data_IF_051543562571
#
_entry.id   IF_051543562571
#
_cell.length_a   1.000
_cell.length_b   1.000
_cell.length_c   1.000
_cell.angle_alpha   90.00
_cell.angle_beta   90.00
_cell.angle_gamma   90.00
#
_symmetry.space_group_name_H-M   'P 1'
#
loop_
_entity.id
_entity.type
_entity.pdbx_description
1 polymer ?
#
# COMPACT_ATOMS: atom_id res chain seq x y z
N UNK A 1 -57.44 21.91 62.49
CA UNK A 1 -55.86 22.05 62.84
C UNK A 1 -55.34 20.86 61.45
N UNK A 2 -55.18 20.96 60.42
CA UNK A 2 -55.26 20.45 59.51
C UNK A 2 -53.42 20.50 59.05
N UNK A 3 -52.98 19.31 59.17
CA UNK A 3 -51.32 19.05 58.70
C UNK A 3 -51.28 18.65 57.63
N UNK A 4 -50.91 19.57 56.63
CA UNK A 4 -50.38 19.29 55.50
C UNK A 4 -48.82 18.62 55.21
N UNK A 5 -49.08 17.36 54.92
CA UNK A 5 -47.43 15.95 54.44
C UNK A 5 -46.84 15.89 53.28
N UNK A 6 -46.17 17.39 53.34
CA UNK A 6 -45.41 17.45 51.79
C UNK A 6 -44.47 15.94 51.64
N UNK A 7 -44.52 15.38 50.34
CA UNK A 7 -44.24 14.50 49.67
C UNK A 7 -43.24 14.86 48.79
N UNK A 8 -41.59 14.55 49.57
CA UNK A 8 -40.30 14.74 48.40
C UNK A 8 -40.31 14.40 48.01
N UNK A 9 -39.99 14.37 45.99
CA UNK A 9 -40.14 12.67 45.43
C UNK A 9 -38.84 13.41 44.71
N UNK A 10 -38.16 12.48 45.19
CA UNK A 10 -36.62 11.75 44.27
C UNK A 10 -36.95 11.53 42.88
N UNK A 11 -36.36 12.41 42.63
CA UNK A 11 -35.88 12.18 40.85
C UNK A 11 -34.53 11.46 40.64
N UNK A 12 -34.58 10.29 40.26
CA UNK A 12 -33.52 9.49 40.35
C UNK A 12 -32.92 9.92 38.81
N UNK A 13 -31.92 10.64 38.54
CA UNK A 13 -31.07 10.81 37.01
C UNK A 13 -30.88 9.94 36.89
N UNK A 14 -31.10 8.26 35.84
CA UNK A 14 -30.36 7.67 35.35
C UNK A 14 -29.62 8.07 34.57
N UNK A 15 -27.79 8.47 34.44
CA UNK A 15 -27.25 9.03 33.19
C UNK A 15 -26.67 7.29 32.79
N UNK A 16 -27.22 7.52 31.53
CA UNK A 16 -26.73 7.08 30.85
C UNK A 16 -25.31 6.67 30.24
N UNK A 17 -24.23 6.06 30.65
CA UNK A 17 -23.18 5.84 30.37
C UNK A 17 -22.81 5.08 29.04
N UNK A 18 -23.07 5.84 27.81
CA UNK A 18 -22.81 5.13 26.83
C UNK A 18 -21.32 5.21 26.46
N UNK A 19 -20.93 3.54 27.13
CA UNK A 19 -19.52 3.24 26.24
C UNK A 19 -19.38 3.00 25.05
N UNK A 20 -18.73 4.18 24.42
CA UNK A 20 -18.26 3.98 23.17
C UNK A 20 -17.55 2.48 22.84
N UNK A 21 -17.65 1.78 22.33
CA UNK A 21 -16.67 0.35 21.98
C UNK A 21 -15.16 0.97 21.86
N UNK A 22 -14.52 0.51 22.33
CA UNK A 22 -12.63 0.70 22.36
C UNK A 22 -12.72 0.32 20.97
N UNK A 23 -12.35 1.35 19.81
CA UNK A 23 -11.90 1.01 18.78
C UNK A 23 -10.59 0.27 18.59
N UNK A 24 -10.80 -1.90 18.09
CA UNK A 24 -9.63 -2.21 17.67
C UNK A 24 -8.00 -1.22 17.58
N UNK A 25 -7.23 -1.70 18.37
CA UNK A 25 -6.13 -1.16 17.87
C UNK A 25 -5.56 -1.71 16.48
N UNK A 26 -4.76 -0.97 15.48
CA UNK A 26 -4.25 -1.63 14.75
C UNK A 26 -3.25 -2.53 14.89
N UNK A 27 -2.84 -3.61 13.98
CA UNK A 27 -2.09 -4.58 13.79
C UNK A 27 -1.00 -3.97 14.05
N UNK A 28 0.63 -4.53 14.24
CA UNK A 28 1.63 -4.17 14.19
C UNK A 28 3.04 -4.86 14.35
N UNK A 29 3.94 -5.31 13.16
CA UNK A 29 4.02 -4.57 11.87
C UNK A 29 2.63 -5.52 11.09
N UNK A 30 2.24 -4.51 10.51
CA UNK A 30 0.79 -4.93 9.83
C UNK A 30 0.45 -3.87 8.69
N UNK A 31 1.05 -3.72 8.06
CA UNK A 31 1.69 -2.94 6.73
C UNK A 31 1.74 -3.73 5.44
N UNK A 32 2.45 -4.19 4.94
CA UNK A 32 2.24 -5.03 3.68
C UNK A 32 2.53 -6.50 4.36
N UNK A 33 3.23 -6.66 5.74
CA UNK A 33 3.76 -7.61 6.33
C UNK A 33 3.16 -7.51 7.47
N UNK A 34 3.08 -8.53 8.48
CA UNK A 34 2.40 -9.12 9.85
C UNK A 34 4.16 -10.04 9.91
N UNK A 35 4.31 -10.05 11.48
CA UNK A 35 5.24 -10.51 12.42
C UNK A 35 5.96 -12.00 11.69
N UNK A 36 3.91 -12.62 11.77
CA UNK A 36 3.93 -14.31 10.87
C UNK A 36 4.24 -14.25 9.70
N UNK A 37 3.91 -13.28 8.76
CA UNK A 37 4.31 -13.65 7.08
C UNK A 37 5.74 -13.57 7.17
N UNK A 38 6.53 -12.17 7.82
CA UNK A 38 8.01 -12.12 7.96
C UNK A 38 8.56 -13.51 8.49
N UNK A 39 8.05 -14.28 9.55
CA UNK A 39 9.10 -15.21 10.06
C UNK A 39 8.35 -16.03 8.75
N UNK A 40 7.55 -16.65 8.39
CA UNK A 40 7.13 -17.50 7.47
C UNK A 40 8.22 -17.36 6.07
N UNK A 41 8.21 -16.23 5.89
CA UNK A 41 8.95 -15.97 4.55
C UNK A 41 10.81 -16.24 4.54
N UNK A 42 10.90 -16.20 6.07
CA UNK A 42 12.40 -16.09 6.54
C UNK A 42 12.81 -17.63 6.73
N UNK A 43 12.08 -18.07 7.20
CA UNK A 43 11.80 -20.32 6.94
C UNK A 43 11.88 -20.99 5.72
N UNK A 44 11.45 -20.13 5.04
CA UNK A 44 11.80 -20.69 3.69
C UNK A 44 12.50 -20.53 3.07
N UNK A 45 13.13 -18.83 2.87
CA UNK A 45 14.70 -18.98 2.66
C UNK A 45 15.80 -19.35 3.58
N UNK A 46 15.34 -19.24 4.81
CA UNK A 46 16.63 -20.75 5.50
C UNK A 46 16.38 -22.09 5.22
N UNK A 47 15.27 -22.48 4.27
CA UNK A 47 15.44 -23.54 3.85
C UNK A 47 16.24 -23.61 2.88
N UNK A 48 15.68 -23.42 2.18
CA UNK A 48 16.39 -23.03 0.60
C UNK A 48 15.46 -23.34 -0.52
N UNK A 49 13.88 -23.04 -0.20
CA UNK A 49 13.05 -23.18 -0.56
C UNK A 49 12.57 -22.48 -2.02
N UNK A 50 12.21 -22.54 -3.09
CA UNK A 50 11.72 -21.76 -4.44
C UNK A 50 10.13 -21.72 -4.13
N UNK A 51 9.65 -20.50 -4.21
CA UNK A 51 10.25 -19.65 -5.23
C UNK A 51 10.98 -17.92 -4.03
N UNK A 52 10.76 -18.35 -3.22
CA UNK A 52 11.17 -17.39 -1.70
C UNK A 52 12.78 -17.44 -1.77
N UNK A 53 13.85 -18.58 -2.15
CA UNK A 53 14.99 -17.69 -1.96
C UNK A 53 15.14 -17.10 -3.63
N UNK A 54 15.05 -17.57 -4.69
CA UNK A 54 15.69 -16.72 -5.86
C UNK A 54 14.82 -15.41 -5.62
N UNK A 55 13.94 -15.23 -5.31
CA UNK A 55 13.68 -13.77 -4.57
C UNK A 55 13.98 -12.67 -3.97
N UNK A 56 14.81 -13.64 -2.66
CA UNK A 56 15.80 -12.93 -1.65
C UNK A 56 16.66 -12.58 -1.94
N UNK A 57 17.53 -13.63 -2.79
CA UNK A 57 18.64 -13.85 -3.54
C UNK A 57 18.26 -11.91 -5.10
N UNK A 58 17.16 -11.73 -4.93
CA UNK A 58 17.17 -10.31 -6.19
C UNK A 58 17.16 -9.66 -5.22
N UNK A 59 16.30 -9.74 -3.93
CA UNK A 59 16.45 -8.08 -3.26
C UNK A 59 18.29 -8.35 -2.58
N UNK A 60 18.52 -9.36 -2.27
CA UNK A 60 20.32 -9.12 -1.71
C UNK A 60 20.99 -8.61 -3.24
N UNK A 61 21.07 -8.68 -4.40
CA UNK A 61 21.72 -7.93 -4.91
C UNK A 61 21.25 -6.53 -5.46
N UNK A 62 20.13 -6.34 -4.89
CA UNK A 62 19.83 -4.87 -5.62
C UNK A 62 20.93 -3.71 -4.30
N UNK A 63 21.31 -2.54 -5.46
CA UNK A 63 22.55 -2.21 -4.27
C UNK A 63 21.62 -1.24 -3.01
N UNK A 64 20.69 -0.54 -3.44
CA UNK A 64 19.94 -0.37 -2.41
C UNK A 64 19.40 -1.08 -1.18
N UNK A 65 19.51 -2.29 -1.22
CA UNK A 65 19.01 -3.37 -0.08
C UNK A 65 20.90 -3.27 1.03
N UNK A 66 21.84 -2.86 -0.20
CA UNK A 66 23.28 -2.94 1.20
C UNK A 66 23.27 -2.17 2.15
N UNK A 67 23.27 -2.88 3.24
CA UNK A 67 23.86 -1.63 4.57
C UNK A 67 25.03 -0.32 4.43
N UNK A 68 25.74 -0.82 2.72
CA UNK A 68 26.89 0.02 2.99
C UNK A 68 26.46 1.30 1.87
N UNK A 69 25.21 0.88 2.18
CA UNK A 69 24.56 1.85 0.59
C UNK A 69 24.66 3.47 1.41
N UNK A 70 25.43 4.68 0.72
CA UNK A 70 25.41 5.90 1.12
C UNK A 70 24.23 6.32 0.82
N UNK A 71 23.81 7.29 2.00
CA UNK A 71 22.71 8.24 2.01
C UNK A 71 22.77 9.35 0.94
N UNK A 72 22.08 9.83 0.13
CA UNK A 72 22.24 10.90 -0.50
C UNK A 72 22.03 12.24 0.21
N UNK A 73 21.04 11.81 0.99
CA UNK A 73 20.38 12.88 1.85
C UNK A 73 19.75 13.06 3.34
N UNK A 74 18.79 14.18 3.09
CA UNK A 74 18.09 14.56 4.41
C UNK A 74 18.28 16.25 3.87
N UNK A 75 17.09 16.25 2.86
CA UNK A 75 17.24 17.40 2.47
C UNK A 75 15.71 17.81 2.94
N UNK A 76 16.38 19.32 3.06
CA UNK A 76 14.90 20.44 3.77
C UNK A 76 13.72 19.96 2.58
N UNK A 77 14.14 20.11 1.27
CA UNK A 77 13.30 20.24 0.11
C UNK A 77 13.54 19.22 -0.98
N UNK A 78 12.75 18.76 -1.37
CA UNK A 78 12.44 17.63 -2.34
C UNK A 78 11.43 17.77 -3.52
N UNK A 79 11.26 17.51 -4.70
CA UNK A 79 10.57 17.52 -6.01
C UNK A 79 10.09 17.17 -6.81
N UNK A 80 9.00 17.18 -7.93
CA UNK A 80 8.80 16.72 -8.49
C UNK A 80 7.77 17.34 -9.89
N UNK A 81 8.02 17.20 -11.18
CA UNK A 81 7.27 17.60 -11.77
C UNK A 81 7.61 17.55 -13.20
N UNK A 82 6.60 18.31 -14.26
CA UNK A 82 7.51 18.33 -15.60
C UNK A 82 7.86 19.87 -16.03
N UNK A 83 7.81 20.95 -15.03
CA UNK A 83 8.24 21.95 -15.48
C UNK A 83 9.87 21.77 -15.16
N UNK A 84 10.36 23.27 -15.98
CA UNK A 84 11.98 23.30 -15.34
C UNK A 84 12.17 24.02 -14.03
N UNK A 85 12.92 22.79 -13.29
CA UNK A 85 13.24 23.25 -11.60
C UNK A 85 12.35 22.79 -10.76
N UNK A 86 11.22 21.88 -11.54
CA UNK A 86 10.36 20.92 -10.42
C UNK A 86 10.79 19.89 -9.87
N UNK A 87 12.08 19.41 -10.66
CA UNK A 87 13.02 17.93 -10.44
C UNK A 87 13.75 18.80 -9.24
N UNK A 88 13.42 18.75 -7.73
CA UNK A 88 14.74 19.17 -6.57
C UNK A 88 14.90 17.20 -6.13
N UNK A 89 16.13 17.27 -6.52
CA UNK A 89 16.61 16.19 -5.66
C UNK A 89 15.84 14.87 -5.64
N UNK A 90 15.40 14.57 -6.92
CA UNK A 90 13.92 13.67 -7.33
C UNK A 90 14.90 12.00 -6.85
N UNK A 91 15.74 11.92 -7.83
CA UNK A 91 16.56 10.99 -7.95
C UNK A 91 17.13 9.77 -6.39
N UNK A 92 18.02 11.22 -5.64
CA UNK A 92 17.77 11.26 -4.57
C UNK A 92 17.39 10.32 -3.69
N UNK A 93 16.15 11.27 -3.67
CA UNK A 93 15.34 11.25 -2.84
C UNK A 93 14.51 9.49 -2.76
N UNK A 94 14.12 9.57 -4.55
CA UNK A 94 13.20 8.00 -4.74
C UNK A 94 14.19 6.75 -3.98
N UNK A 95 16.23 6.73 -4.41
CA UNK A 95 16.89 6.25 -4.37
C UNK A 95 16.90 5.77 -2.28
N UNK A 96 16.98 7.28 -1.95
CA UNK A 96 16.96 6.99 -0.28
C UNK A 96 16.06 6.53 -0.09
N UNK A 97 14.49 6.73 -0.44
CA UNK A 97 13.03 5.93 -0.16
C UNK A 97 13.39 4.79 -0.39
N UNK A 98 13.86 3.70 -1.28
CA UNK A 98 13.98 2.10 -1.88
C UNK A 98 14.82 1.70 -0.41
N UNK A 99 16.08 2.82 -0.45
CA UNK A 99 16.83 2.12 0.39
C UNK A 99 16.94 1.92 1.71
N UNK A 100 15.47 2.52 2.36
CA UNK A 100 15.00 2.90 3.63
C UNK A 100 14.09 1.42 3.55
N UNK A 101 13.26 1.19 2.67
CA UNK A 101 12.60 0.13 2.95
C UNK A 101 13.28 -1.30 2.39
N UNK A 102 14.11 -1.36 1.38
CA UNK A 102 14.73 -2.87 1.08
C UNK A 102 15.97 -2.87 2.41
N UNK A 103 16.25 -2.28 3.07
CA UNK A 103 17.11 -2.34 3.90
C UNK A 103 16.14 -2.70 5.26
N UNK A 104 14.86 -2.08 5.77
CA UNK A 104 13.82 -2.75 6.81
C UNK A 104 13.50 -4.20 6.05
N UNK A 105 13.49 -4.80 5.15
CA UNK A 105 12.92 -6.24 4.70
C UNK A 105 14.44 -6.82 4.96
N UNK A 106 15.73 -6.41 4.29
CA UNK A 106 16.70 -7.29 4.98
C UNK A 106 16.94 -7.27 6.89
N UNK A 107 16.62 -6.52 6.95
CA UNK A 107 16.50 -6.81 8.66
C UNK A 107 15.70 -7.84 9.28
N UNK A 108 14.08 -7.77 8.65
CA UNK A 108 13.23 -8.51 8.74
C UNK A 108 13.61 -9.99 8.31
N UNK A 109 14.43 -9.98 7.48
CA UNK A 109 14.43 -11.24 7.07
C UNK A 109 16.01 -12.36 7.29
N UNK A 110 17.06 -11.14 7.49
CA UNK A 110 18.38 -11.64 7.81
C UNK A 110 18.61 -11.45 8.98
N UNK A 111 17.92 -10.64 9.50
CA UNK A 111 18.27 -10.39 11.38
C UNK A 111 19.27 -9.34 11.71
N UNK A 112 19.98 -8.64 10.47
CA UNK A 112 21.43 -8.42 10.75
C UNK A 112 21.28 -6.63 11.09
N UNK A 113 21.42 -6.96 12.34
CA UNK A 113 21.35 -5.40 12.63
C UNK A 113 21.65 -4.36 12.00
N UNK A 114 23.32 -3.98 11.00
CA UNK A 114 23.37 -3.53 10.33
C UNK A 114 22.51 -2.77 9.29
N UNK A 115 21.21 -3.70 8.49
CA UNK A 115 20.70 -3.21 7.51
C UNK A 115 19.70 -2.20 8.44
N UNK A 116 19.20 -2.93 9.75
CA UNK A 116 18.21 -1.98 10.89
C UNK A 116 18.54 -0.36 10.68
N UNK A 117 20.18 -0.62 11.13
CA UNK A 117 20.80 0.92 11.55
C UNK A 117 20.91 2.00 9.96
N UNK A 118 21.24 1.23 8.85
CA UNK A 118 20.81 2.01 7.78
C UNK A 118 19.62 2.67 7.54
N UNK A 119 18.21 1.98 7.47
CA UNK A 119 16.87 2.11 7.44
C UNK A 119 16.43 2.85 8.66
N UNK A 120 16.96 3.05 9.80
CA UNK A 120 17.28 4.68 10.54
C UNK A 120 17.85 5.65 10.55
N UNK A 121 19.29 5.41 9.95
CA UNK A 121 20.18 6.09 9.22
C UNK A 121 19.03 7.11 8.43
N UNK A 122 18.39 6.67 7.45
CA UNK A 122 17.69 7.28 5.80
C UNK A 122 16.25 8.13 7.21
N UNK A 123 15.84 7.03 7.85
CA UNK A 123 14.56 7.68 8.04
C UNK A 123 14.71 8.60 9.26
N UNK A 124 15.93 8.77 9.75
CA UNK A 124 16.27 10.05 11.14
C UNK A 124 16.54 11.26 10.24
N UNK A 125 17.73 10.74 8.96
CA UNK A 125 18.12 12.43 8.07
C UNK A 125 16.57 12.72 7.27
N UNK A 126 16.03 12.22 6.99
CA UNK A 126 14.45 12.60 6.61
C UNK A 126 14.04 13.40 7.33
N UNK A 127 13.14 12.92 8.59
CA UNK A 127 12.50 13.02 9.74
C UNK A 127 13.05 14.88 10.53
N UNK A 128 14.15 14.65 10.21
CA UNK A 128 15.12 16.11 11.16
C UNK A 128 15.29 16.97 9.68
N UNK A 129 15.37 16.80 8.59
CA UNK A 129 15.27 18.26 7.83
C UNK A 129 14.16 18.36 6.96
N UNK A 130 13.44 17.22 6.27
CA UNK A 130 12.43 17.42 5.13
C UNK A 130 11.28 18.33 5.63
N UNK A 131 11.10 19.60 4.89
CA UNK A 131 9.96 20.28 5.33
C UNK A 131 8.98 20.77 4.20
N UNK A 132 9.52 20.33 3.07
CA UNK A 132 8.26 20.53 1.53
C UNK A 132 8.87 19.39 0.64
N UNK A 133 7.23 19.32 0.34
CA UNK A 133 7.96 18.54 -1.06
C UNK A 133 6.72 19.02 -2.18
N UNK A 134 7.75 19.41 -3.43
CA UNK A 134 7.35 20.93 -4.19
C UNK A 134 7.17 20.55 -5.55
N UNK A 135 6.66 21.00 -6.54
CA UNK A 135 6.36 20.70 -8.19
C UNK A 135 5.24 20.63 -8.63
N UNK A 136 4.62 20.45 -10.15
CA UNK A 136 3.84 20.22 -10.56
C UNK A 136 3.23 18.73 -10.11
N UNK A 137 4.10 17.64 -9.75
CA UNK A 137 3.73 16.09 -9.45
C UNK A 137 4.05 16.31 -7.98
N UNK A 138 3.93 17.03 -7.13
CA UNK A 138 4.47 17.07 -5.60
C UNK A 138 3.64 15.53 -4.83
N UNK A 139 1.88 15.66 -5.25
CA UNK A 139 1.30 14.73 -4.56
C UNK A 139 2.04 13.04 -5.32
N UNK A 140 2.25 13.23 -6.57
CA UNK A 140 2.23 11.97 -7.04
C UNK A 140 3.78 11.24 -6.18
N UNK A 141 5.09 12.20 -6.07
CA UNK A 141 6.42 12.20 -5.28
C UNK A 141 5.65 11.87 -3.72
N UNK A 142 5.13 12.61 -3.04
CA UNK A 142 4.57 12.36 -1.89
C UNK A 142 4.02 10.94 -1.66
N UNK A 143 3.15 10.49 -2.42
CA UNK A 143 2.09 9.20 -2.38
C UNK A 143 3.43 7.83 -2.99
N UNK A 144 4.70 8.20 -3.66
CA UNK A 144 5.15 7.23 -3.98
C UNK A 144 6.13 7.02 -2.57
N UNK A 145 6.68 7.86 -2.40
CA UNK A 145 8.20 8.02 -1.74
C UNK A 145 7.67 8.03 -0.18
N UNK A 146 6.54 8.72 0.26
CA UNK A 146 6.16 8.83 1.59
C UNK A 146 5.89 7.15 1.98
N UNK A 147 4.65 6.33 0.75
CA UNK A 147 4.97 4.89 0.95
C UNK A 147 5.72 4.46 1.58
N UNK A 148 7.08 4.36 0.93
CA UNK A 148 8.27 3.56 0.66
C UNK A 148 8.66 3.85 2.49
N UNK A 149 8.95 5.13 2.62
CA UNK A 149 9.37 5.61 4.10
C UNK A 149 8.32 5.16 5.03
N UNK A 150 6.94 5.04 4.96
CA UNK A 150 6.13 4.70 6.01
C UNK A 150 6.27 2.58 6.15
N UNK A 151 6.47 2.23 5.27
CA UNK A 151 6.70 0.17 5.04
C UNK A 151 8.46 0.32 5.53
N UNK A 152 9.16 1.25 5.49
CA UNK A 152 10.36 1.22 6.43
C UNK A 152 10.05 0.70 7.81
N UNK A 153 9.30 2.36 8.27
CA UNK A 153 9.15 2.99 9.67
C UNK A 153 8.37 1.77 10.41
N UNK A 154 7.73 1.28 9.45
CA UNK A 154 6.49 0.35 9.92
C UNK A 154 7.40 -1.04 11.05
N UNK A 155 8.06 -1.38 9.71
CA UNK A 155 9.11 -2.82 10.07
C UNK A 155 10.35 -2.77 11.02
N UNK A 156 10.67 -1.23 10.91
CA UNK A 156 11.55 -0.99 12.11
C UNK A 156 11.37 -0.58 13.28
N UNK A 157 9.95 0.18 13.74
CA UNK A 157 9.34 0.03 15.01
C UNK A 157 8.88 -1.16 15.56
N UNK A 158 8.40 -2.02 14.71
CA UNK A 158 7.58 -2.84 15.48
C UNK A 158 8.56 -4.77 15.19
N UNK A 159 9.93 -4.43 15.06
CA UNK A 159 10.43 -5.74 14.61
C UNK A 159 11.78 -5.90 15.69
N UNK A 160 11.50 -5.00 17.49
CA UNK A 160 12.87 -4.42 17.53
C UNK A 160 14.08 -3.90 17.18
N UNK A 161 13.90 -3.50 15.85
CA UNK A 161 15.24 -2.73 15.64
C UNK A 161 16.18 -2.04 16.40
N UNK A 162 15.36 -1.29 17.49
CA UNK A 162 15.82 -0.32 18.78
C UNK A 162 15.82 1.14 17.61
N UNK A 163 14.69 1.63 17.66
CA UNK A 163 14.57 2.93 16.97
C UNK A 163 14.07 3.49 18.20
N UNK A 164 14.99 4.25 18.59
CA UNK A 164 14.67 5.35 19.73
C UNK A 164 13.00 6.21 19.57
N UNK A 165 12.18 6.53 20.86
CA UNK A 165 10.94 6.81 20.67
C UNK A 165 10.90 8.33 20.41
N UNK A 166 11.93 9.40 20.38
CA UNK A 166 12.37 10.39 20.32
C UNK A 166 12.07 10.48 18.77
N UNK A 167 13.14 9.49 17.70
CA UNK A 167 12.77 9.82 16.52
C UNK A 167 11.52 8.91 15.94
N UNK A 168 10.69 8.06 16.80
CA UNK A 168 9.36 7.57 16.14
C UNK A 168 8.75 8.93 16.07
N UNK A 169 8.40 9.70 17.30
CA UNK A 169 8.16 11.01 17.16
C UNK A 169 8.34 12.05 15.89
N UNK A 170 9.48 11.59 16.18
CA UNK A 170 9.66 12.69 14.55
C UNK A 170 9.60 12.72 13.93
N UNK A 171 9.75 11.20 13.44
CA UNK A 171 8.79 10.39 11.77
C UNK A 171 7.21 10.88 11.58
N UNK A 172 6.84 10.57 12.99
CA UNK A 172 5.42 10.56 13.05
C UNK A 172 4.59 12.09 12.51
N UNK A 173 5.34 13.44 12.92
CA UNK A 173 5.30 14.83 12.40
C UNK A 173 5.51 14.61 11.48
N UNK A 174 6.73 14.16 10.96
CA UNK A 174 7.38 14.16 9.05
C UNK A 174 6.26 13.72 8.35
N UNK A 175 5.57 12.56 8.52
CA UNK A 175 4.14 12.29 7.88
C UNK A 175 3.17 12.87 8.20
N UNK A 176 2.71 13.42 9.06
CA UNK A 176 1.36 14.15 9.88
C UNK A 176 1.40 15.62 8.84
N UNK A 177 2.72 16.11 9.19
CA UNK A 177 2.98 18.06 9.24
C UNK A 177 3.56 17.86 7.66
N UNK A 178 4.00 16.85 6.60
CA UNK A 178 4.88 17.15 5.26
C UNK A 178 4.09 16.12 4.50
N UNK A 179 4.12 15.12 4.95
CA UNK A 179 3.89 13.95 3.69
C UNK A 179 2.12 14.14 3.27
N UNK A 180 1.45 13.99 4.77
CA UNK A 180 -0.05 13.76 4.72
C UNK A 180 -0.58 14.86 4.10
N UNK A 181 -0.16 16.49 4.71
CA UNK A 181 -1.10 17.29 3.93
C UNK A 181 -1.11 17.97 2.30
N UNK A 182 0.19 16.70 1.61
CA UNK A 182 0.07 16.98 -0.20
C UNK A 182 -0.66 15.92 -0.46
N UNK A 183 -0.90 15.12 0.12
CA UNK A 183 -1.66 14.11 -0.58
C UNK A 183 -3.18 14.08 0.31
N UNK A 184 -3.60 14.39 1.33
CA UNK A 184 -4.51 14.11 1.92
C UNK A 184 -6.08 14.31 1.01
N UNK A 185 -5.93 15.25 0.21
CA UNK A 185 -7.41 15.65 -0.55
C UNK A 185 -7.38 14.69 -2.07
N UNK A 186 -6.64 13.89 -2.05
CA UNK A 186 -6.32 13.12 -3.15
C UNK A 186 -6.21 13.98 -4.63
N UNK A 187 -6.00 13.08 -5.82
CA UNK A 187 -5.36 13.31 -6.80
C UNK A 187 -6.55 13.64 -7.92
N UNK A 188 -7.44 14.18 -7.44
CA UNK A 188 -9.06 14.70 -8.06
C UNK A 188 -9.17 14.77 -9.51
N UNK A 189 -8.20 15.47 -9.78
CA UNK A 189 -7.60 16.16 -11.35
C UNK A 189 -7.31 15.25 -12.33
N UNK A 190 -6.25 14.38 -11.44
CA UNK A 190 -5.41 13.30 -12.38
C UNK A 190 -6.04 11.87 -12.75
N UNK A 191 -5.10 11.41 -13.72
CA UNK A 191 -5.17 10.35 -13.95
C UNK A 191 -5.54 9.79 -12.57
N UNK A 192 -6.22 8.55 -12.71
CA UNK A 192 -6.41 7.40 -11.51
C UNK A 192 -5.19 6.98 -10.53
N UNK A 193 -3.82 6.41 -11.43
CA UNK A 193 -2.27 6.23 -10.55
C UNK A 193 -2.14 7.31 -9.73
N UNK A 194 -2.50 8.09 -9.86
CA UNK A 194 -1.80 9.22 -8.60
C UNK A 194 -3.09 9.04 -7.68
N UNK A 195 -4.08 9.14 -7.84
CA UNK A 195 -5.18 9.20 -6.52
C UNK A 195 -5.20 7.62 -6.07
N UNK A 196 -4.56 6.67 -6.40
CA UNK A 196 -4.53 5.48 -5.60
C UNK A 196 -3.24 5.11 -5.22
N UNK A 197 -2.43 5.97 -5.82
CA UNK A 197 -1.19 6.15 -4.78
C UNK A 197 -1.25 7.07 -3.49
N UNK A 198 -2.29 8.02 -3.79
CA UNK A 198 -2.80 8.68 -2.49
C UNK A 198 -3.31 8.20 -1.54
N UNK A 199 -4.53 7.15 -1.79
CA UNK A 199 -5.32 5.73 -1.09
C UNK A 199 -4.01 4.93 -0.37
N UNK A 200 -2.89 4.42 -1.19
CA UNK A 200 -1.96 3.11 -0.09
C UNK A 200 -1.86 4.20 0.52
N UNK A 201 -1.00 5.15 0.83
CA UNK A 201 -0.19 5.97 1.48
C UNK A 201 -1.31 6.89 2.31
N UNK A 202 -2.11 7.03 2.38
CA UNK A 202 -2.76 7.58 3.68
C UNK A 202 -3.01 6.12 4.16
N UNK A 203 -3.37 5.02 3.46
CA UNK A 203 -4.03 4.13 4.80
C UNK A 203 -2.72 3.69 5.43
N UNK A 204 -1.57 3.86 4.57
CA UNK A 204 -0.14 3.56 5.60
C UNK A 204 0.24 4.41 6.70
N UNK A 205 -0.07 5.58 6.37
CA UNK A 205 0.10 6.40 7.20
C UNK A 205 -1.08 6.73 8.49
N UNK A 206 -2.13 6.08 8.50
CA UNK A 206 -3.29 5.79 9.47
C UNK A 206 -3.23 4.47 10.44
N UNK A 207 -2.23 3.24 9.56
CA UNK A 207 -1.98 2.36 10.23
C UNK A 207 -0.99 2.70 10.99
N UNK A 208 0.56 3.33 10.75
CA UNK A 208 1.50 3.36 11.16
C UNK A 208 1.50 4.55 12.63
N UNK A 209 0.70 5.40 12.30
CA UNK A 209 0.26 6.47 13.27
C UNK A 209 -1.04 6.36 14.40
N UNK A 210 -1.16 5.13 14.55
CA UNK A 210 -2.32 4.63 14.97
C UNK A 210 -3.41 5.91 14.99
N UNK A 211 -4.01 6.36 13.84
CA UNK A 211 -4.76 7.10 13.52
C UNK A 211 -5.86 6.35 12.45
N UNK A 212 -7.15 6.35 13.26
CA UNK A 212 -8.11 5.46 12.54
C UNK A 212 -8.93 6.33 11.33
N UNK A 213 -8.84 7.86 12.00
CA UNK A 213 -9.44 8.96 10.96
C UNK A 213 -9.20 8.67 9.70
N UNK A 214 -7.85 8.81 9.95
CA UNK A 214 -6.91 8.48 8.36
C UNK A 214 -6.62 7.46 7.70
N UNK A 215 -6.70 6.48 8.18
CA UNK A 215 -7.14 5.01 7.76
C UNK A 215 -8.93 5.20 7.16
N UNK A 216 -9.59 5.23 7.88
CA UNK A 216 -11.01 5.10 7.49
C UNK A 216 -11.61 6.20 6.02
N UNK A 217 -10.48 7.63 6.15
CA UNK A 217 -10.55 8.18 5.24
C UNK A 217 -9.79 7.35 3.73
N UNK A 218 -9.10 6.89 4.22
CA UNK A 218 -8.47 6.07 2.87
C UNK A 218 -9.23 5.23 2.50
N UNK A 219 -9.79 4.16 3.13
CA UNK A 219 -10.95 3.01 2.63
C UNK A 219 -12.52 3.56 2.27
N UNK A 220 -13.06 4.92 2.65
CA UNK A 220 -13.83 5.16 1.90
C UNK A 220 -13.24 5.96 1.02
N UNK A 221 -12.21 6.50 1.01
CA UNK A 221 -12.28 6.78 -0.59
C UNK A 221 -11.82 5.59 -1.92
N UNK A 222 -10.77 4.48 -1.78
CA UNK A 222 -10.85 3.40 -1.83
C UNK A 222 -12.46 2.58 -2.42
N UNK A 223 -13.43 2.82 -1.18
CA UNK A 223 -15.03 2.49 -2.17
C UNK A 223 -15.27 3.53 -3.05
N UNK A 224 -15.69 4.39 -2.65
CA UNK A 224 -16.54 5.59 -2.45
C UNK A 224 -16.12 7.20 -3.34
N UNK A 225 -14.62 7.17 -3.43
CA UNK A 225 -14.23 8.44 -3.73
C UNK A 225 -15.13 8.75 -5.32
N UNK A 226 -15.06 10.02 -5.59
CA UNK A 226 -15.39 10.65 -6.84
C UNK A 226 -14.42 10.78 -8.27
N UNK A 227 -13.56 10.12 -7.75
CA UNK A 227 -12.13 10.66 -8.78
C UNK A 227 -11.76 9.19 -9.53
N UNK A 228 -10.71 9.62 -10.27
CA UNK A 228 -10.13 8.26 -11.53
C UNK A 228 -9.85 7.16 -10.05
N UNK A 229 -9.52 7.84 -9.24
CA UNK A 229 -8.54 6.33 -8.47
C UNK A 229 -9.27 5.39 -7.57
N UNK A 230 -10.75 5.47 -7.42
CA UNK A 230 -11.57 5.01 -6.42
C UNK A 230 -11.93 3.39 -7.18
N UNK A 231 -12.01 2.51 -6.90
CA UNK A 231 -12.20 0.83 -6.87
C UNK A 231 -12.98 1.01 -8.21
N UNK A 232 -13.84 1.63 -8.21
CA UNK A 232 -14.81 1.27 -9.41
C UNK A 232 -14.72 2.61 -10.36
N UNK A 233 -14.23 3.90 -10.62
CA UNK A 233 -13.94 4.21 -11.05
C UNK A 233 -11.99 4.41 -11.58
N UNK A 234 -11.32 3.37 -11.16
CA UNK A 234 -10.20 2.80 -11.95
C UNK A 234 -10.40 1.73 -12.67
N UNK A 235 -11.41 0.72 -12.49
CA UNK A 235 -11.61 -0.40 -13.14
C UNK A 235 -13.02 -0.57 -13.16
N UNK A 236 -13.61 0.59 -14.54
CA UNK A 236 -14.36 1.10 -15.38
C UNK A 236 -15.17 0.56 -15.43
N UNK A 237 -15.35 -1.14 -15.56
CA UNK A 237 -16.74 -2.09 -16.26
C UNK A 237 -16.23 -3.52 -15.69
N UNK A 238 -17.39 -4.54 -15.48
CA UNK A 238 -17.46 -5.90 -15.26
C UNK A 238 -16.34 -6.63 -15.96
N UNK A 239 -15.40 -6.43 -17.32
CA UNK A 239 -14.62 -7.02 -17.70
C UNK A 239 -13.25 -6.47 -17.25
N UNK A 240 -13.36 -5.37 -16.87
CA UNK A 240 -11.75 -5.15 -15.77
C UNK A 240 -11.05 -4.08 -16.50
N UNK A 241 -11.26 -3.43 -17.66
CA UNK A 241 -11.00 -2.24 -18.10
C UNK A 241 -10.69 -0.93 -16.99
N UNK A 242 -9.47 -1.36 -17.05
CA UNK A 242 -8.61 0.30 -16.40
C UNK A 242 -9.17 1.66 -16.76
N UNK A 243 -9.15 2.43 -16.06
CA UNK A 243 -9.26 3.95 -16.46
C UNK A 243 -7.85 4.58 -17.66
N UNK A 244 -6.91 4.07 -17.42
CA UNK A 244 -5.95 4.35 -17.84
C UNK A 244 -5.33 3.06 -19.06
N UNK A 245 -5.69 2.35 -19.66
CA UNK A 245 -6.25 1.05 -20.46
C UNK A 245 -5.46 2.12 -21.98
N UNK A 246 -6.46 2.42 -22.10
CA UNK A 246 -5.94 3.39 -23.28
C UNK A 246 -5.33 4.17 -23.43
N UNK A 247 -4.55 4.56 -22.31
CA UNK A 247 -3.14 5.29 -22.00
C UNK A 247 -1.90 5.10 -22.02
N UNK A 248 -1.47 4.44 -21.56
CA UNK A 248 -0.57 2.80 -21.83
C UNK A 248 -0.65 1.81 -20.56
N UNK A 249 0.23 0.97 -20.85
CA UNK A 249 -0.17 -0.59 -20.05
C UNK A 249 1.37 -0.43 -18.91
N UNK A 250 1.97 0.52 -19.07
CA UNK A 250 2.95 0.92 -17.62
C UNK A 250 2.01 2.06 -16.22
N UNK A 251 1.09 2.86 -16.81
CA UNK A 251 0.27 3.40 -15.95
C UNK A 251 -1.02 2.68 -15.58
N UNK A 252 -1.82 1.68 -16.30
CA UNK A 252 -2.91 0.63 -16.15
C UNK A 252 -1.92 -0.30 -15.03
N UNK A 253 -0.85 -0.72 -15.06
CA UNK A 253 -0.49 -1.72 -13.87
C UNK A 253 -0.22 -1.02 -12.70
N UNK A 254 0.38 0.25 -12.61
CA UNK A 254 0.25 1.08 -11.94
C UNK A 254 -0.28 1.33 -10.27
N UNK A 255 -1.25 1.94 -11.28
CA UNK A 255 -2.67 2.11 -10.62
C UNK A 255 -3.21 0.77 -9.93
N UNK A 256 -3.57 -0.37 -10.58
CA UNK A 256 -3.49 -1.72 -9.80
C UNK A 256 -2.82 -1.86 -8.86
N UNK A 257 -1.32 -1.69 -9.11
CA UNK A 257 -0.36 -1.65 -7.66
C UNK A 257 -0.58 -1.52 -6.53
N UNK A 258 -1.13 0.32 -6.43
CA UNK A 258 -1.28 0.72 -5.66
C UNK A 258 -2.58 0.36 -4.84
N UNK A 259 -3.89 0.02 -5.86
CA UNK A 259 -4.97 -0.66 -5.05
C UNK A 259 -4.63 -1.95 -4.28
N UNK A 260 -3.92 -2.85 -4.58
CA UNK A 260 -3.34 -3.83 -4.44
C UNK A 260 -2.58 -3.85 -3.29
N UNK A 261 -1.38 -2.96 -3.45
CA UNK A 261 -0.92 -2.63 -2.04
C UNK A 261 -2.19 -1.73 -0.83
N UNK A 262 -3.11 -1.59 -1.10
CA UNK A 262 -3.51 -1.08 -0.19
C UNK A 262 -4.33 -2.17 0.24
N UNK A 263 -4.97 -3.24 -0.15
CA UNK A 263 -5.90 -4.21 -0.16
C UNK A 263 -5.10 -5.32 1.13
N UNK A 264 -3.99 -5.44 0.88
CA UNK A 264 -2.99 -6.06 1.27
C UNK A 264 -2.59 -5.51 2.56
N UNK A 265 -2.65 -4.15 3.30
CA UNK A 265 -2.98 -3.50 3.89
C UNK A 265 -4.00 -3.31 4.85
N UNK A 266 -5.53 -3.30 4.28
CA UNK A 266 -6.33 -3.40 4.92
C UNK A 266 -6.64 -4.90 5.46
N UNK A 267 -6.11 -5.84 4.39
CA UNK A 267 -6.07 -7.70 4.60
C UNK A 267 -5.40 -8.01 6.26
N UNK A 268 -4.30 -7.34 6.15
CA UNK A 268 -3.58 -7.27 7.16
C UNK A 268 -4.17 -6.73 8.99
N UNK A 269 -4.88 -5.51 8.71
CA UNK A 269 -5.69 -5.05 9.72
C UNK A 269 -7.21 -5.91 9.58
N UNK A 270 -7.38 -6.74 8.94
CA UNK A 270 -8.90 -7.41 9.32
C UNK A 270 -9.99 -7.10 8.39
N UNK A 271 -9.43 -6.20 7.30
CA UNK A 271 -10.75 -5.46 6.51
C UNK A 271 -10.25 -6.59 5.20
N UNK A 272 -11.29 -6.91 4.38
CA UNK A 272 -11.59 -7.32 3.30
C UNK A 272 -11.70 -6.54 2.06
N UNK A 273 -10.83 -5.49 1.41
CA UNK A 273 -11.05 -4.73 0.69
C UNK A 273 -10.46 -5.74 -0.90
N UNK A 274 -9.97 -6.66 -0.66
CA UNK A 274 -9.81 -7.41 -2.03
C UNK A 274 -11.37 -7.86 -2.64
N UNK A 275 -12.15 -7.90 -1.58
CA UNK A 275 -13.64 -8.85 -2.26
C UNK A 275 -14.72 -7.59 -2.55
N UNK A 276 -14.19 -6.24 -2.47
CA UNK A 276 -15.20 -4.95 -2.97
C UNK A 276 -15.03 -5.32 -4.10
N UNK A 277 -16.78 -4.73 -4.39
CA UNK A 277 -17.43 -4.71 -5.87
C UNK A 277 -17.31 -5.54 -6.11
N UNK A 278 -17.58 -7.06 -5.86
CA UNK A 278 -17.47 -8.25 -6.70
C UNK A 278 -16.77 -8.67 -6.66
N UNK A 279 -15.21 -8.48 -6.11
CA UNK A 279 -13.95 -8.47 -6.34
C UNK A 279 -13.45 -7.86 -7.64
N UNK A 280 -13.50 -6.40 -7.77
CA UNK A 280 -13.26 -5.68 -9.13
C UNK A 280 -11.88 -5.74 -9.10
N UNK A 281 -11.00 -5.97 -8.06
CA UNK A 281 -9.40 -5.91 -8.10
C UNK A 281 -9.26 -7.37 -8.97
N UNK A 282 -9.38 -8.09 -9.05
CA UNK A 282 -9.48 -9.24 -9.34
C UNK A 282 -9.55 -9.07 -11.08
N UNK A 283 -10.88 -8.54 -10.88
CA UNK A 283 -10.99 -8.45 -12.54
C UNK A 283 -10.24 -7.09 -13.74
N UNK A 284 -9.77 -6.17 -12.86
CA UNK A 284 -8.60 -5.68 -13.64
C UNK A 284 -7.18 -6.54 -13.19
N UNK A 285 -7.08 -7.07 -12.45
CA UNK A 285 -5.88 -7.91 -12.60
C UNK A 285 -5.65 -8.91 -14.00
N UNK A 286 -6.73 -9.36 -14.08
CA UNK A 286 -6.92 -10.35 -15.17
C UNK A 286 -7.11 -9.47 -16.41
N UNK A 287 -7.83 -8.78 -16.94
CA UNK A 287 -7.60 -8.39 -17.59
C UNK A 287 -6.60 -7.57 -18.50
N UNK A 288 -5.81 -6.34 -17.49
CA UNK A 288 -4.81 -5.72 -17.46
C UNK A 288 -3.85 -7.03 -18.37
N UNK A 289 -3.50 -8.47 -17.34
CA UNK A 289 -2.78 -9.56 -17.64
C UNK A 289 -3.22 -9.94 -19.13
N UNK A 290 -3.85 -10.64 -19.21
CA UNK A 290 -4.79 -11.04 -20.43
C UNK A 290 -4.57 -10.57 -21.57
N UNK A 291 -4.65 -8.74 -21.80
CA UNK A 291 -3.82 -7.70 -22.79
C UNK A 291 -1.86 -7.61 -22.69
N UNK A 292 -1.63 -7.93 -21.28
CA UNK A 292 0.06 -7.89 -21.48
C UNK A 292 0.50 -8.78 -21.66
N UNK A 293 -0.18 -10.72 -21.82
CA UNK A 293 0.12 -11.39 -22.32
C UNK A 293 0.05 -12.05 -23.78
N UNK A 294 -0.20 -10.83 -24.51
CA UNK A 294 -0.60 -10.62 -26.16
C UNK A 294 -2.13 -11.06 -26.27
N UNK A 295 -3.40 -11.73 -25.41
CA UNK A 295 -4.40 -11.65 -25.94
C UNK A 295 -4.79 -10.37 -26.36
N UNK A 296 -6.08 -10.60 -27.22
CA UNK A 296 -7.13 -9.59 -27.05
C UNK A 296 -7.79 -9.64 -25.93
N UNK A 297 -8.39 -8.03 -25.78
CA UNK A 297 -9.75 -8.16 -25.10
C UNK A 297 -10.87 -6.97 -25.07
N UNK A 298 -12.06 -7.22 -24.77
CA UNK A 298 -13.13 -6.06 -25.03
C UNK A 298 -12.64 -4.37 -24.65
N UNK A 299 -12.40 -3.56 -25.23
CA UNK A 299 -12.30 -2.23 -24.96
C UNK A 299 -13.45 -1.56 -24.99
N UNK A 300 -13.82 -0.29 -24.55
CA UNK A 300 -15.22 0.39 -24.14
C UNK A 300 -14.70 1.82 -24.62
N UNK A 301 -14.53 2.70 -25.13
CA UNK A 301 -14.19 4.16 -25.25
C UNK A 301 -14.75 4.61 -24.20
N UNK A 302 -13.88 5.15 -23.07
CA UNK A 302 -14.25 5.43 -22.06
C UNK A 302 -13.54 6.71 -21.87
N UNK A 303 -14.61 8.20 -21.20
CA UNK A 303 -13.94 9.48 -20.34
C UNK A 303 -14.23 9.62 -19.59
N UNK A 304 -12.96 9.88 -18.74
CA UNK A 304 -12.95 10.06 -17.03
C UNK A 304 -13.60 10.76 -16.45
N UNK A 305 -13.68 10.81 -15.27
CA UNK A 305 -14.30 11.53 -14.11
C UNK A 305 -14.08 12.68 -14.32
N UNK A 306 -12.90 13.23 -14.73
CA UNK A 306 -12.56 14.97 -14.90
C UNK A 306 -12.87 15.20 -16.09
N UNK A 307 -13.55 14.16 -17.06
CA UNK A 307 -13.82 14.70 -18.29
C UNK A 307 -12.19 15.26 -19.48
N UNK A 308 -11.01 15.37 -18.86
CA UNK A 308 -9.99 15.89 -19.50
C UNK A 308 -9.33 14.27 -20.51
N UNK A 309 -9.37 13.33 -19.92
CA UNK A 309 -8.72 11.95 -20.60
C UNK A 309 -10.14 11.54 -21.74
N UNK A 310 -9.86 11.05 -22.33
CA UNK A 310 -10.73 10.08 -23.30
C UNK A 310 -9.79 9.41 -24.11
N UNK A 311 -10.13 8.55 -24.13
CA UNK A 311 -9.52 6.88 -24.84
C UNK A 311 -10.45 5.97 -25.75
N UNK A 312 -10.62 6.19 -27.12
CA UNK A 312 -11.44 5.38 -28.17
C UNK A 312 -10.56 4.07 -28.39
N UNK A 313 -9.49 4.01 -27.56
CA UNK A 313 -8.60 2.29 -28.32
C UNK A 313 -8.07 2.31 -26.99
N UNK A 314 -7.99 0.83 -27.35
CA UNK A 314 -7.20 0.36 -25.46
C UNK A 314 -5.65 0.62 -26.22
N UNK A 315 -4.63 1.13 -25.51
CA UNK A 315 -2.84 1.35 -26.06
C UNK A 315 -2.32 0.14 -26.16
N UNK A 316 -1.13 0.17 -27.09
CA UNK A 316 0.02 -0.90 -26.81
C UNK A 316 1.20 -0.26 -26.27
N UNK A 317 1.30 1.13 -25.80
CA UNK A 317 2.44 1.73 -25.24
C UNK A 317 2.51 0.62 -24.02
N UNK A 318 3.71 -0.24 -24.22
CA UNK A 318 4.59 -0.45 -23.04
C UNK A 318 3.73 -1.91 -22.97
N UNK A 319 2.83 -2.55 -23.84
CA UNK A 319 2.27 -3.75 -23.85
C UNK A 319 3.23 -4.64 -23.68
N UNK A 320 3.10 -5.88 -23.11
CA UNK A 320 3.73 -7.05 -22.50
C UNK A 320 5.02 -6.91 -21.81
N UNK A 321 5.32 -5.24 -21.24
CA UNK A 321 6.25 -5.21 -19.82
C UNK A 321 5.28 -5.55 -18.78
N UNK A 322 5.45 -6.07 -18.01
CA UNK A 322 5.27 -6.89 -16.80
C UNK A 322 5.95 -5.65 -15.72
N UNK A 323 5.21 -5.20 -14.41
CA UNK A 323 5.31 -4.88 -13.72
C UNK A 323 5.12 -5.71 -12.56
N UNK A 324 6.74 -5.58 -11.34
CA UNK A 324 6.99 -6.74 -10.28
C UNK A 324 5.43 -6.41 -9.41
N UNK A 325 4.45 -6.67 -10.17
CA UNK A 325 2.85 -6.64 -9.03
C UNK A 325 1.86 -7.84 -9.04
N UNK A 326 2.13 -8.99 -9.49
CA UNK A 326 1.35 -9.95 -9.78
C UNK A 326 1.67 -11.17 -8.82
N UNK A 327 2.37 -11.19 -7.91
CA UNK A 327 2.53 -12.13 -6.83
C UNK A 327 1.59 -12.01 -5.58
N UNK A 328 1.33 -11.01 -5.42
CA UNK A 328 0.55 -10.50 -4.14
C UNK A 328 -0.90 -10.70 -4.59
N UNK A 329 -1.46 -10.60 -5.79
CA UNK A 329 -2.83 -10.70 -6.03
C UNK A 329 -3.26 -11.83 -6.49
N UNK A 330 -1.71 -12.45 -7.37
CA UNK A 330 -2.37 -14.55 -7.53
C UNK A 330 -2.58 -14.95 -5.56
N UNK A 331 -1.56 -14.59 -5.40
CA UNK A 331 -1.54 -15.71 -3.87
C UNK A 331 -2.52 -15.59 -3.26
N UNK A 332 -2.93 -14.08 -3.36
CA UNK A 332 -4.05 -13.63 -2.24
C UNK A 332 -5.64 -14.00 -2.76
N UNK A 333 -5.96 -14.15 -4.59
CA UNK A 333 -7.12 -15.06 -4.80
C UNK A 333 -6.79 -16.36 -4.96
N UNK A 334 -5.79 -16.68 -5.41
CA UNK A 334 -6.15 -17.75 -5.87
C UNK A 334 -5.47 -18.72 -4.53
N UNK A 335 -4.70 -18.85 -3.84
CA UNK A 335 -3.95 -19.55 -2.88
C UNK A 335 -4.38 -19.13 -1.49
N UNK A 336 -5.08 -17.64 -0.83
CA UNK A 336 -5.19 -17.68 0.22
C UNK A 336 -7.11 -17.50 -0.10
N UNK A 337 -7.86 -17.36 -0.69
CA UNK A 337 -9.06 -17.32 -1.28
C UNK A 337 -9.57 -18.17 -2.18
N UNK A 338 -9.31 -19.25 -2.47
CA UNK A 338 -9.27 -20.33 -3.63
C UNK A 338 -10.18 -19.92 -4.72
N UNK A 339 -9.79 -18.86 -5.08
CA UNK A 339 -10.34 -18.63 -6.62
C UNK A 339 -9.46 -18.11 -7.78
N UNK A 340 -10.44 -18.94 -8.69
CA UNK A 340 -9.45 -19.10 -9.76
C UNK A 340 -8.64 -17.74 -10.51
N UNK A 341 -7.31 -17.38 -11.30
CA UNK A 341 -7.06 -16.12 -11.79
C UNK A 341 -6.02 -16.27 -12.43
N UNK A 342 -6.22 -17.36 -13.91
CA UNK A 342 -5.46 -17.57 -14.81
C UNK A 342 -4.87 -16.79 -15.30
N UNK A 343 -4.91 -15.84 -15.85
CA UNK A 343 -4.07 -14.74 -16.07
C UNK A 343 -3.33 -13.82 -15.52
N UNK A 344 -3.57 -13.63 -14.78
CA UNK A 344 -2.65 -13.21 -13.08
C UNK A 344 -1.71 -13.86 -13.06
N UNK A 345 -1.86 -15.29 -12.46
CA UNK A 345 -1.11 -16.46 -12.09
C UNK A 345 -0.13 -16.69 -13.17
N UNK A 346 -0.51 -16.64 -14.98
CA UNK A 346 0.54 -16.93 -15.90
C UNK A 346 1.27 -15.12 -15.88
N UNK A 347 0.89 -14.14 -15.50
CA UNK A 347 1.57 -12.85 -15.58
C UNK A 347 2.59 -13.20 -14.44
N UNK A 348 2.21 -13.14 -12.86
CA UNK A 348 3.15 -13.98 -11.94
C UNK A 348 4.47 -14.85 -12.25
N UNK A 349 4.07 -15.70 -12.69
CA UNK A 349 4.75 -16.71 -13.52
C UNK A 349 5.44 -16.64 -13.99
N UNK A 350 5.36 -15.49 -15.21
CA UNK A 350 6.39 -14.87 -16.52
C UNK A 350 7.18 -13.50 -15.52
N UNK A 351 6.69 -13.17 -15.06
CA UNK A 351 7.70 -12.00 -14.07
C UNK A 351 8.40 -12.64 -13.23
N UNK A 352 8.69 -13.83 -12.61
CA UNK A 352 9.41 -14.92 -11.20
C UNK A 352 11.09 -14.22 -11.81
N UNK A 353 11.78 -14.52 -10.98
CA UNK A 353 11.50 -13.77 -9.85
C UNK A 353 11.12 -12.15 -9.45
N UNK A 354 9.94 -11.71 -8.81
CA UNK A 354 9.65 -10.54 -9.60
C UNK A 354 10.59 -9.38 -8.93
N UNK A 355 11.17 -8.77 -9.41
CA UNK A 355 12.29 -8.06 -8.76
C UNK A 355 11.89 -6.24 -8.21
N UNK A 356 12.38 -5.33 -8.06
CA UNK A 356 12.20 -4.05 -7.71
C UNK A 356 11.83 -3.35 -8.81
N UNK A 357 10.48 -2.52 -8.25
CA UNK A 357 9.78 -1.57 -9.50
C UNK A 357 10.23 -0.86 -9.77
N UNK A 358 10.57 0.09 -10.76
CA UNK A 358 10.94 1.21 -11.26
C UNK A 358 10.87 2.06 -10.23
N UNK A 359 11.61 3.26 -10.21
CA UNK A 359 11.68 4.35 -9.22
C UNK A 359 11.30 3.67 -7.54
N UNK A 360 10.17 4.73 -7.04
CA UNK A 360 9.57 4.45 -5.96
C UNK A 360 7.88 3.79 -5.79
N UNK A 361 8.06 3.24 -7.33
CA UNK A 361 6.22 3.50 -7.54
C UNK A 361 5.46 2.18 -6.47
N UNK A 362 6.34 0.79 -6.71
CA UNK A 362 5.49 -0.31 -5.97
C UNK A 362 6.31 -0.70 -5.16
N UNK A 363 6.01 -1.60 -3.70
CA UNK A 363 6.82 -2.89 -3.12
C UNK A 363 7.50 -3.68 -4.04
N UNK A 364 7.44 -3.77 -4.74
CA UNK A 364 8.68 -4.57 -5.53
C UNK A 364 8.89 -6.03 -4.70
N UNK A 365 9.58 -7.27 -5.28
CA UNK A 365 9.77 -8.43 -4.51
C UNK A 365 9.11 -9.35 -4.17
N UNK A 366 7.70 -8.75 -5.23
CA UNK A 366 6.78 -9.74 -4.83
C UNK A 366 7.06 -11.39 -5.07
N UNK A 367 7.54 -11.72 -5.69
CA UNK A 367 7.82 -13.44 -5.27
C UNK A 367 8.50 -14.20 -4.19
N UNK A 368 9.41 -13.02 -3.74
CA UNK A 368 9.97 -13.57 -1.91
C UNK A 368 8.84 -13.10 -0.99
N UNK A 369 8.22 -11.74 -1.00
CA UNK A 369 6.87 -11.09 -0.40
C UNK A 369 5.64 -11.64 -0.15
N UNK A 370 5.29 -12.52 -1.47
CA UNK A 370 4.00 -12.62 -0.95
C UNK A 370 3.44 -14.18 -1.70
N UNK A 371 4.78 -14.88 -2.42
CA UNK A 371 4.34 -16.17 -2.01
C UNK A 371 3.96 -17.25 -1.49
N UNK A 372 2.84 -18.17 -1.31
CA UNK A 372 2.38 -19.23 -0.40
C UNK A 372 2.48 -20.29 -1.03
N UNK A 373 2.28 -20.94 -0.20
CA UNK A 373 2.62 -22.79 -0.01
C UNK A 373 0.95 -22.76 -0.07
N UNK A 374 0.75 -23.72 -0.85
CA UNK A 374 -0.77 -23.95 -1.31
C UNK A 374 -1.21 -25.03 -0.24
N UNK A 375 -0.36 -25.58 0.51
CA UNK A 375 -1.10 -26.33 1.57
C UNK A 375 -1.26 -25.88 2.83
N UNK A 376 -0.61 -24.30 3.29
CA UNK A 376 -1.27 -23.49 4.26
C UNK A 376 -2.43 -22.30 4.03
N UNK A 377 -2.97 -22.84 2.92
CA UNK A 377 -3.87 -21.87 2.24
C UNK A 377 -5.65 -21.77 3.83
N UNK A 378 -5.80 -22.90 4.32
CA UNK A 378 -6.19 -23.28 5.44
C UNK A 378 -6.34 -22.62 6.53
N UNK A 379 -5.13 -22.48 7.25
CA UNK A 379 -4.92 -21.44 8.21
C UNK A 379 -5.14 -20.09 8.14
N UNK A 380 -4.69 -19.33 7.06
CA UNK A 380 -5.21 -18.03 7.33
C UNK A 380 -6.53 -17.54 6.96
N UNK A 381 -7.44 -18.83 6.40
CA UNK A 381 -9.22 -18.06 6.09
C UNK A 381 -10.19 -18.16 7.90
N UNK A 382 -9.41 -19.33 8.81
CA UNK A 382 -9.86 -19.34 10.07
C UNK A 382 -10.26 -17.77 11.01
N UNK A 383 -8.90 -17.06 10.68
CA UNK A 383 -8.85 -15.84 11.67
C UNK A 383 -9.77 -14.40 11.05
N UNK A 384 -10.65 -14.72 9.74
CA UNK A 384 -11.55 -13.73 9.03
C UNK A 384 -13.00 -14.14 9.68
N UNK A 385 -13.52 -15.40 9.80
CA UNK A 385 -14.54 -15.68 9.85
C UNK A 385 -15.34 -15.28 11.27
N UNK A 386 -14.79 -14.76 12.48
CA UNK A 386 -15.14 -14.24 13.83
C UNK A 386 -15.95 -13.17 14.03
N UNK A 387 -17.14 -12.65 13.43
CA UNK A 387 -17.85 -11.73 13.88
C UNK A 387 -18.14 -10.42 13.11
N UNK A 388 -19.20 -10.63 12.09
CA UNK A 388 -19.98 -9.73 12.17
C UNK A 388 -21.01 -10.09 10.79
N UNK A 389 -21.62 -11.25 11.05
CA UNK A 389 -23.38 -11.26 10.39
C UNK A 389 -24.01 -10.90 11.57
N UNK A 390 -24.68 -9.76 11.55
CA UNK A 390 -26.15 -9.72 11.35
C UNK A 390 -26.65 -8.34 11.95
N UNK A 391 -26.95 -7.30 10.65
CA UNK A 391 -28.26 -6.40 10.62
C UNK A 391 -28.36 -5.44 9.71
N UNK A 392 -29.10 -6.18 9.39
CA UNK A 392 -30.16 -5.36 7.96
C UNK A 392 -30.49 -3.71 8.13
#
# INVERSE_FOLDING_TARGET
MSGMNQMYIWAILWTAIFSVPAQAAFSHPGLLHSQQQLDFIKSKVEAGEQPWLSGYEQLCKHPQSSYSYVVKGGYARVGRGSRQGDNVRKGEFDADCNAAHYNALMWGLAGDKRHADKAKEILNAYASTLREIVGTDKILMASLNGAKLVYAAELIRHTDAGWDAADIDRFERLLLEVVYPVIRDFAVFANGNWSTGCVKTTMAIGVFCDNQEIFDRAVNWYRHGTDNGSLTNYIINENGQCQESGRDQQHAQLGLAHLAEACEMAWNQGLDLYGASDNRLLKGFEYTAQYNLGCEVPFVPWRDTTGKYYHTTISDDGRGRLRPIWEMVYNHYQNRKGMDCPYTRLAAQKSRPEAAGPHADCCGFGTLLFSRDPRHAQQDGRNGSTGLEKKE
#
